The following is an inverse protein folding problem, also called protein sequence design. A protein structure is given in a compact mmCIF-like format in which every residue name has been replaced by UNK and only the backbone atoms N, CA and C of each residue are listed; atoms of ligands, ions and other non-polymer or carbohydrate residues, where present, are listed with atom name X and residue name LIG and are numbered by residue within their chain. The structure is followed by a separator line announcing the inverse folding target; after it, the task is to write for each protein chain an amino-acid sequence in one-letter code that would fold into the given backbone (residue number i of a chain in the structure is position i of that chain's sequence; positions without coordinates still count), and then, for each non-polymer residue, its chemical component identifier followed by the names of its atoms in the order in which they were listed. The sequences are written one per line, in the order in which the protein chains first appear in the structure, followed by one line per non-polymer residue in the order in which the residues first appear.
data_IF_326761578077
#
_entry.id   IF_326761578077
#
_cell.length_a   1.000
_cell.length_b   1.000
_cell.length_c   1.000
_cell.angle_alpha   90.00
_cell.angle_beta   90.00
_cell.angle_gamma   90.00
#
_symmetry.space_group_name_H-M   'P 1'
#
loop_
_entity.id
_entity.type
_entity.pdbx_description
1 polymer ?
#
# COMPACT_ATOMS: atom_id res chain seq x y z
N UNK A 1 26.40 0.49 -12.97
CA UNK A 1 24.96 -0.83 -13.00
C UNK A 1 24.98 -1.26 -11.88
N UNK A 2 26.22 -1.46 -11.21
CA UNK A 2 26.03 -2.51 -10.18
C UNK A 2 25.95 -1.75 -8.77
N UNK A 3 26.25 -1.40 -8.50
CA UNK A 3 26.46 0.14 -7.60
C UNK A 3 24.77 0.28 -7.09
N UNK A 4 24.36 0.84 -8.09
CA UNK A 4 22.60 1.16 -8.35
C UNK A 4 21.68 -0.05 -8.16
N UNK A 5 22.36 -0.72 -8.52
CA UNK A 5 21.41 -2.23 -8.11
C UNK A 5 21.72 -2.87 -6.78
N UNK A 6 23.07 -2.59 -6.00
CA UNK A 6 23.28 -3.06 -4.95
C UNK A 6 22.72 -2.31 -4.12
N UNK A 7 22.14 -0.99 -4.13
CA UNK A 7 21.44 -0.01 -3.08
C UNK A 7 19.85 -0.32 -3.28
N UNK A 8 19.55 -0.68 -4.38
CA UNK A 8 18.09 -0.85 -4.59
C UNK A 8 17.51 -2.40 -4.11
N UNK A 9 18.61 -3.36 -4.10
CA UNK A 9 17.85 -4.27 -3.51
C UNK A 9 17.93 -4.23 -2.07
N UNK A 10 18.34 -3.96 -1.01
CA UNK A 10 18.25 -3.29 0.35
C UNK A 10 16.55 -2.60 0.68
N UNK A 11 16.16 -1.80 -0.10
CA UNK A 11 14.78 -1.04 -0.17
C UNK A 11 13.59 -2.06 -0.34
N UNK A 12 13.85 -3.09 -1.81
CA UNK A 12 12.88 -3.90 -2.01
C UNK A 12 12.81 -4.80 -1.05
N UNK A 13 13.73 -5.34 -0.28
CA UNK A 13 13.52 -6.29 1.26
C UNK A 13 13.10 -5.34 2.36
N UNK A 14 13.59 -4.39 2.12
CA UNK A 14 13.06 -3.35 3.46
C UNK A 14 11.15 -3.41 3.13
N UNK A 15 10.94 -3.25 1.93
CA UNK A 15 9.44 -2.99 1.58
C UNK A 15 8.55 -4.74 1.41
N UNK A 16 8.93 -5.75 1.28
CA UNK A 16 8.92 -6.81 1.06
C UNK A 16 8.46 -7.80 2.83
N UNK A 17 9.48 -7.09 3.66
CA UNK A 17 9.68 -8.05 5.38
C UNK A 17 8.70 -6.87 5.64
N UNK A 18 7.86 -5.21 5.21
CA UNK A 18 7.02 -4.55 5.67
C UNK A 18 5.67 -5.05 5.41
N UNK A 19 5.48 -5.26 3.86
CA UNK A 19 3.69 -6.12 3.67
C UNK A 19 4.67 -7.55 4.57
N UNK A 20 5.34 -8.41 4.45
CA UNK A 20 4.97 -9.69 5.83
C UNK A 20 4.38 -8.84 6.74
N UNK A 21 4.94 -7.87 7.72
CA UNK A 21 4.37 -7.02 8.51
C UNK A 21 3.22 -7.20 8.62
N UNK A 22 2.97 -6.29 8.00
CA UNK A 22 1.30 -6.04 6.91
C UNK A 22 0.39 -6.92 6.94
N UNK A 23 0.43 -8.49 6.24
CA UNK A 23 -0.13 -9.11 6.01
C UNK A 23 0.32 -10.35 6.16
N UNK A 24 1.21 -10.89 4.96
CA UNK A 24 1.50 -11.89 5.20
C UNK A 24 2.73 -12.48 4.14
N UNK A 25 3.48 -13.41 4.28
CA UNK A 25 4.65 -13.56 2.90
C UNK A 25 4.11 -14.05 1.65
N UNK A 26 2.66 -14.63 1.77
CA UNK A 26 1.76 -14.97 0.42
C UNK A 26 1.51 -13.36 -0.05
N UNK A 27 1.28 -12.26 0.71
CA UNK A 27 0.78 -11.19 0.13
C UNK A 27 1.93 -10.15 -0.74
N UNK A 28 3.24 -10.64 -0.25
CA UNK A 28 4.56 -9.87 0.05
C UNK A 28 4.98 -10.26 -1.67
N UNK A 29 4.84 -11.40 -1.64
CA UNK A 29 5.30 -12.65 -3.06
C UNK A 29 4.50 -11.91 -4.11
N UNK A 30 3.19 -11.17 -3.95
CA UNK A 30 2.77 -10.51 -4.91
C UNK A 30 3.21 -9.29 -5.79
N UNK A 31 4.03 -8.59 -4.80
CA UNK A 31 4.45 -7.58 -4.41
C UNK A 31 5.99 -7.71 -5.65
N UNK A 32 6.60 -8.77 -4.97
CA UNK A 32 7.85 -9.26 -5.63
C UNK A 32 7.59 -9.55 -7.10
N UNK A 33 6.98 -10.62 -7.40
CA UNK A 33 6.40 -10.71 -8.99
C UNK A 33 6.53 -9.41 -9.90
N UNK A 34 6.01 -8.34 -8.85
CA UNK A 34 5.56 -7.16 -9.93
C UNK A 34 6.71 -6.51 -10.40
N UNK A 35 7.82 -6.55 -8.94
CA UNK A 35 8.85 -5.74 -8.42
C UNK A 35 9.95 -6.07 -9.86
N UNK A 36 9.68 -7.81 -9.38
CA UNK A 36 10.85 -8.39 -10.44
C UNK A 36 10.14 -8.12 -12.21
N UNK A 37 9.22 -8.34 -12.46
CA UNK A 37 8.99 -7.88 -13.97
C UNK A 37 9.38 -6.20 -13.88
N UNK A 38 9.48 -5.44 -13.06
CA UNK A 38 9.98 -3.90 -13.48
C UNK A 38 11.22 -4.23 -13.41
N UNK A 39 12.03 -4.93 -12.90
CA UNK A 39 14.10 -5.07 -12.99
C UNK A 39 14.18 -5.87 -14.13
N UNK A 40 13.05 -6.70 -14.98
CA UNK A 40 13.38 -7.24 -16.35
C UNK A 40 13.38 -6.43 -17.36
N UNK A 41 13.16 -4.79 -17.06
CA UNK A 41 13.02 -3.80 -18.10
C UNK A 41 14.44 -3.15 -18.11
N UNK A 42 15.38 -3.72 -17.36
CA UNK A 42 16.57 -3.32 -17.22
C UNK A 42 16.63 -1.09 -16.75
N UNK A 43 15.90 -0.77 -16.56
CA UNK A 43 15.13 0.48 -15.68
C UNK A 43 15.14 0.67 -14.33
N UNK A 44 16.49 0.92 -13.76
CA UNK A 44 16.13 0.91 -12.56
C UNK A 44 15.43 2.00 -11.91
N UNK A 45 15.20 3.06 -12.27
CA UNK A 45 14.12 4.50 -12.05
C UNK A 45 12.59 3.64 -12.07
N UNK A 46 12.12 3.16 -13.51
CA UNK A 46 11.29 2.23 -13.34
C UNK A 46 10.94 1.16 -12.00
N UNK A 47 11.84 0.36 -11.98
CA UNK A 47 12.08 -0.51 -10.80
C UNK A 47 11.48 0.64 -9.27
N UNK A 48 12.45 1.22 -9.04
CA UNK A 48 12.09 1.85 -7.91
C UNK A 48 10.78 2.79 -7.63
N UNK A 49 10.32 3.34 -8.63
CA UNK A 49 8.99 3.91 -8.75
C UNK A 49 7.74 3.25 -8.34
N UNK A 50 8.35 1.74 -9.34
CA UNK A 50 7.16 0.06 -8.91
C UNK A 50 7.02 -0.03 -7.59
N UNK A 51 8.38 -0.13 -6.97
CA UNK A 51 8.46 -0.77 -5.97
C UNK A 51 7.81 0.44 -4.72
N UNK A 52 8.29 1.44 -4.83
CA UNK A 52 7.69 2.36 -3.70
C UNK A 52 6.55 2.24 -4.29
N UNK A 53 5.67 2.75 -5.38
CA UNK A 53 4.26 3.04 -5.28
C UNK A 53 3.31 1.96 -5.01
N UNK A 54 3.59 0.57 -5.87
CA UNK A 54 3.12 -0.56 -5.44
C UNK A 54 2.77 -0.79 -3.89
N UNK A 55 4.04 -1.16 -3.20
CA UNK A 55 4.21 -0.80 -1.62
C UNK A 55 3.30 0.08 -1.08
N UNK A 56 3.22 0.97 -0.95
CA UNK A 56 2.52 2.40 -0.62
C UNK A 56 0.86 2.11 -0.92
N UNK A 57 0.39 1.54 -1.98
CA UNK A 57 -0.80 1.23 -2.12
C UNK A 57 -1.08 0.11 -1.57
N UNK A 58 -0.50 -0.95 -1.26
CA UNK A 58 -0.61 -2.38 -0.39
C UNK A 58 0.00 -2.26 0.52
N UNK A 59 0.63 -1.28 1.30
CA UNK A 59 0.62 -1.04 2.56
C UNK A 59 -0.67 0.33 3.21
N UNK A 60 -2.22 0.14 2.76
CA UNK A 60 -2.60 0.94 3.21
C UNK A 60 -2.86 1.03 5.03
N UNK A 61 -3.34 1.96 5.56
CA UNK A 61 -3.22 2.43 7.00
C UNK A 61 -4.98 2.20 7.53
N UNK A 62 -4.94 1.02 7.64
CA UNK A 62 -6.33 0.12 8.16
C UNK A 62 -6.29 0.01 9.66
N UNK A 63 -7.16 -0.95 10.34
CA UNK A 63 -6.79 -0.61 11.78
C UNK A 63 -6.65 -1.57 12.49
N UNK A 64 -5.98 -2.99 11.58
CA UNK A 64 -5.08 -3.53 11.85
C UNK A 64 -3.11 -3.16 11.73
N UNK A 65 -2.91 -1.94 10.88
CA UNK A 65 -2.15 -1.37 10.56
C UNK A 65 -1.66 -0.79 11.45
N UNK A 66 -2.51 0.20 11.94
CA UNK A 66 -2.52 1.11 12.90
C UNK A 66 -2.23 0.72 13.63
N UNK A 67 -2.57 -0.58 14.55
CA UNK A 67 -2.59 -1.14 15.68
C UNK A 67 -1.02 -1.87 15.80
N UNK A 68 -0.84 -2.51 14.57
CA UNK A 68 0.91 -2.99 14.56
C UNK A 68 2.18 -1.93 14.39
N UNK A 69 1.76 -0.61 14.12
CA UNK A 69 2.83 0.53 13.88
C UNK A 69 2.73 1.22 15.77
N UNK A 70 1.53 1.04 16.27
CA UNK A 70 1.39 1.53 17.33
C UNK A 70 2.48 1.01 18.53
N UNK A 71 2.41 -0.98 18.18
CA UNK A 71 3.03 -1.51 18.41
C UNK A 71 4.56 -1.53 18.59
N UNK A 72 5.37 -0.59 17.07
CA UNK A 72 6.46 -0.95 17.33
C UNK A 72 7.06 -0.19 18.57
N UNK A 73 8.58 -0.45 18.77
CA UNK A 73 9.28 -0.20 20.06
C UNK A 73 10.09 1.03 20.57
N UNK A 74 9.48 1.75 19.02
CA UNK A 74 10.11 3.11 18.93
C UNK A 74 9.17 4.47 19.43
N UNK A 75 7.75 3.47 19.48
CA UNK A 75 5.81 4.23 19.64
C UNK A 75 5.58 4.05 21.22
N UNK A 76 6.49 2.83 22.03
CA UNK A 76 6.14 2.66 23.24
C UNK A 76 6.44 3.08 24.29
N UNK A 77 7.27 3.65 24.35
CA UNK A 77 8.17 4.84 25.30
C UNK A 77 7.23 5.77 25.99
N UNK A 78 6.64 6.06 26.56
CA UNK A 78 6.36 7.02 26.89
C UNK A 78 4.74 8.45 26.40
N UNK A 79 4.11 7.14 25.47
CA UNK A 79 3.28 7.87 24.39
C UNK A 79 1.98 7.67 24.63
N UNK A 80 1.28 8.97 25.00
CA UNK A 80 -0.52 8.36 25.06
C UNK A 80 -1.08 8.58 23.64
N UNK A 81 -1.63 7.43 22.93
CA UNK A 81 -2.05 7.50 21.97
C UNK A 81 -3.26 7.83 21.32
N UNK A 82 -3.33 8.98 20.54
CA UNK A 82 -4.43 9.49 20.47
C UNK A 82 -5.20 8.63 19.32
N UNK A 83 -6.29 8.10 19.02
CA UNK A 83 -6.99 7.10 18.27
C UNK A 83 -7.98 8.17 17.83
N UNK A 84 -8.20 8.64 16.49
CA UNK A 84 -8.93 9.79 16.03
C UNK A 84 -9.93 8.59 15.44
N UNK A 85 -11.27 9.47 15.23
CA UNK A 85 -12.60 8.30 15.25
C UNK A 85 -12.43 7.63 14.59
N UNK A 86 -11.89 7.37 13.31
CA UNK A 86 -12.48 6.29 11.88
C UNK A 86 -12.63 5.04 12.42
N UNK A 87 -11.88 4.81 13.31
CA UNK A 87 -11.90 3.45 13.67
C UNK A 87 -12.97 3.18 15.15
N UNK A 88 -13.38 3.69 15.79
CA UNK A 88 -14.38 4.69 16.90
C UNK A 88 -15.51 4.71 16.41
N UNK A 89 -15.81 5.26 15.46
CA UNK A 89 -17.09 5.16 14.51
C UNK A 89 -17.62 3.83 14.62
N UNK A 90 -17.17 3.14 13.87
CA UNK A 90 -17.39 1.71 13.75
C UNK A 90 -18.14 1.12 14.86
N UNK A 91 -17.86 1.20 16.38
CA UNK A 91 -18.20 1.03 17.12
C UNK A 91 -19.05 2.22 18.19
N UNK A 92 -19.48 3.10 17.25
CA UNK A 92 -20.36 3.54 17.89
C UNK A 92 -19.82 5.07 19.08
N UNK A 93 -18.53 5.32 18.90
CA UNK A 93 -17.70 6.26 19.86
C UNK A 93 -17.24 7.21 18.89
N UNK A 94 -17.74 8.48 19.73
CA UNK A 94 -17.35 10.13 18.53
C UNK A 94 -16.12 10.16 19.40
N UNK A 95 -15.89 10.59 20.35
CA UNK A 95 -14.15 10.76 21.33
C UNK A 95 -13.54 10.64 20.83
N UNK A 96 -12.16 11.25 20.95
CA UNK A 96 -11.13 10.95 20.65
C UNK A 96 -10.69 10.13 22.08
N UNK A 97 -10.28 8.99 22.29
CA UNK A 97 -9.95 7.83 23.36
C UNK A 97 -8.14 8.46 23.53
N UNK A 98 -8.11 8.67 24.10
CA UNK A 98 -6.42 8.61 25.02
C UNK A 98 -6.03 6.98 25.36
N UNK A 99 -5.19 6.41 24.56
CA UNK A 99 -5.39 4.97 25.09
C UNK A 99 -3.89 5.03 25.86
N UNK A 100 -3.70 4.48 26.65
CA UNK A 100 -2.40 4.42 27.77
C UNK A 100 -1.84 2.73 27.42
N UNK A 101 -0.59 2.49 27.65
CA UNK A 101 -0.08 1.47 27.88
C UNK A 101 -1.49 0.07 28.36
N UNK A 102 -2.56 0.34 29.35
CA UNK A 102 -3.38 -0.64 29.33
C UNK A 102 -3.89 -0.76 27.92
N UNK A 103 -3.80 -0.11 27.19
CA UNK A 103 -4.30 -0.54 25.63
C UNK A 103 -3.54 -1.54 24.39
N UNK A 104 -2.36 -2.34 25.63
CA UNK A 104 -1.42 -2.50 24.72
C UNK A 104 -1.96 -4.37 24.24
N UNK A 105 -2.64 -4.65 25.18
CA UNK A 105 -3.06 -6.42 24.69
C UNK A 105 -4.53 -6.40 23.31
N UNK A 106 -5.00 -5.01 23.85
CA UNK A 106 -6.10 -4.76 22.95
C UNK A 106 -5.88 -4.30 21.27
N UNK A 107 -4.30 -3.82 20.95
CA UNK A 107 -4.02 -3.67 20.31
C UNK A 107 -2.71 -4.51 19.31
N UNK A 108 -2.81 -5.67 20.48
CA UNK A 108 -1.72 -6.92 20.10
C UNK A 108 -3.18 -8.05 19.48
N UNK A 109 -4.27 -7.93 20.21
CA UNK A 109 -5.49 -8.51 19.30
C UNK A 109 -5.55 -8.33 18.27
N UNK A 110 -5.75 -6.76 18.12
CA UNK A 110 -6.44 -6.16 16.64
C UNK A 110 -4.90 -6.39 15.88
N UNK A 111 -3.63 -6.70 15.78
CA UNK A 111 -2.60 -6.97 14.92
C UNK A 111 -2.31 -8.11 14.45
N UNK A 112 -2.90 -9.04 15.78
CA UNK A 112 -2.75 -10.67 15.35
C UNK A 112 -4.43 -10.92 13.97
N UNK A 113 -5.15 -10.23 14.13
CA UNK A 113 -6.52 -10.31 13.54
C UNK A 113 -6.05 -9.62 11.87
N UNK A 114 -4.75 -9.23 11.53
CA UNK A 114 -4.55 -8.86 10.19
C UNK A 114 -4.93 -10.22 8.98
N UNK A 115 -5.12 -11.00 9.61
CA UNK A 115 -5.42 -12.98 8.81
C UNK A 115 -6.43 -12.74 8.16
N UNK A 116 -7.46 -11.75 9.21
CA UNK A 116 -9.06 -11.98 8.59
C UNK A 116 -9.35 -10.42 7.43
N UNK A 117 -8.18 -9.68 7.36
CA UNK A 117 -8.11 -8.56 6.40
C UNK A 117 -8.13 -9.11 4.75
N UNK A 118 -9.13 -8.76 4.03
CA UNK A 118 -9.86 -8.96 2.93
C UNK A 118 -10.77 -10.39 2.90
N UNK A 119 -10.94 -10.60 4.03
CA UNK A 119 -11.85 -12.36 4.04
C UNK A 119 -13.56 -11.89 4.67
N UNK A 120 -14.24 -12.79 4.93
CA UNK A 120 -15.57 -12.51 4.94
C UNK A 120 -16.18 -11.82 6.42
N UNK A 121 -14.50 -12.24 7.22
CA UNK A 121 -14.66 -12.46 8.14
C UNK A 121 -14.14 -10.78 9.05
N UNK A 122 -13.63 -9.85 7.85
CA UNK A 122 -13.05 -8.98 8.29
C UNK A 122 -14.28 -7.89 8.81
N UNK A 123 -14.59 -7.37 9.74
CA UNK A 123 -15.11 -6.74 10.70
C UNK A 123 -15.05 -5.10 10.06
N UNK A 124 -13.84 -4.41 9.34
CA UNK A 124 -13.78 -3.06 8.88
C UNK A 124 -13.55 -3.60 7.67
N UNK A 125 -13.53 -4.39 6.74
CA UNK A 125 -13.27 -4.68 5.05
C UNK A 125 -14.15 -4.25 4.46
N UNK A 126 -15.52 -3.80 5.23
CA UNK A 126 -16.97 -3.82 4.27
C UNK A 126 -17.37 -2.03 3.88
N UNK A 127 -16.16 -1.16 4.52
CA UNK A 127 -16.09 0.35 4.23
C UNK A 127 -15.92 0.30 2.97
N UNK A 128 -16.32 1.53 2.22
CA UNK A 128 -16.16 2.13 1.06
C UNK A 128 -15.09 2.37 0.83
N UNK A 129 -14.05 2.86 1.88
CA UNK A 129 -12.77 3.25 1.22
C UNK A 129 -11.84 2.06 1.60
N UNK A 130 -11.85 0.98 1.86
CA UNK A 130 -11.28 -0.19 2.64
C UNK A 130 -11.58 -1.44 1.11
N UNK A 131 -12.51 -0.86 -0.05
CA UNK A 131 -13.16 -1.73 -0.99
C UNK A 131 -12.25 -1.01 -1.65
N UNK A 132 -12.59 0.38 -1.89
CA UNK A 132 -11.49 1.32 -2.79
C UNK A 132 -10.21 1.10 -2.99
N UNK A 133 -9.38 1.16 -1.67
CA UNK A 133 -7.84 0.52 -1.39
C UNK A 133 -7.92 -0.81 -1.97
N UNK A 134 -8.65 -1.87 -1.66
CA UNK A 134 -8.15 -2.94 -2.48
C UNK A 134 -8.11 -2.94 -4.15
N UNK A 135 -9.22 -2.34 -4.38
CA UNK A 135 -9.96 -2.07 -5.68
C UNK A 135 -8.37 -1.71 -6.09
N UNK A 136 -8.15 -0.66 -6.20
CA UNK A 136 -6.91 0.29 -6.79
C UNK A 136 -5.71 -0.93 -6.35
N UNK A 137 -5.48 -1.22 -5.44
CA UNK A 137 -4.17 -2.02 -5.61
C UNK A 137 -4.48 -3.18 -6.76
N UNK A 138 -5.34 -3.67 -6.95
CA UNK A 138 -5.65 -5.07 -7.57
C UNK A 138 -5.62 -3.95 -9.62
N UNK A 139 -6.70 -2.97 -9.60
CA UNK A 139 -6.37 -2.17 -10.74
C UNK A 139 -5.24 -1.79 -11.52
N UNK A 140 -3.96 -1.41 -10.67
CA UNK A 140 -3.11 -0.70 -10.63
C UNK A 140 -1.26 -1.92 -10.74
N UNK A 141 -1.50 -3.45 -10.10
CA UNK A 141 -0.84 -4.32 -10.45
C UNK A 141 -1.41 -4.90 -11.56
N UNK A 142 -2.87 -4.98 -12.08
CA UNK A 142 -3.41 -5.10 -13.61
C UNK A 142 -2.62 -4.72 -14.50
N UNK A 143 -2.80 -3.03 -14.65
CA UNK A 143 -2.27 -2.18 -15.11
C UNK A 143 -0.59 -2.70 -15.27
N UNK A 144 0.07 -2.40 -14.43
CA UNK A 144 1.69 -2.61 -14.65
C UNK A 144 1.77 -4.38 -15.06
N UNK A 145 1.06 -5.28 -15.10
CA UNK A 145 1.65 -6.31 -15.36
C UNK A 145 0.96 -6.27 -16.89
N UNK A 146 0.57 -5.66 -17.46
CA UNK A 146 0.30 -5.48 -19.19
C UNK A 146 0.90 -4.16 -19.64
N UNK A 147 1.63 -3.64 -19.01
CA UNK A 147 2.25 -2.57 -19.51
C UNK A 147 4.25 -3.01 -19.31
N UNK A 148 4.45 -3.46 -18.28
CA UNK A 148 5.86 -3.88 -18.26
C UNK A 148 6.06 -4.73 -19.09
N UNK A 149 5.48 -5.73 -19.77
CA UNK A 149 6.24 -6.49 -20.65
C UNK A 149 6.48 -5.72 -22.23
N UNK A 150 5.84 -4.99 -22.32
CA UNK A 150 5.80 -3.54 -23.44
C UNK A 150 6.56 -2.24 -23.35
N UNK A 151 7.77 -2.50 -22.28
CA UNK A 151 8.40 -1.72 -21.91
C UNK A 151 9.79 -1.39 -22.94
N UNK A 152 10.21 -0.47 -23.45
CA UNK A 152 11.32 -0.22 -24.43
C UNK A 152 12.13 0.83 -23.76
N UNK A 153 13.14 1.03 -24.51
CA UNK A 153 13.98 2.50 -24.09
C UNK A 153 13.23 3.58 -24.69
N UNK A 154 12.84 3.92 -26.07
CA UNK A 154 11.68 4.58 -26.15
C UNK A 154 10.18 5.08 -25.45
N UNK A 155 9.98 4.44 -25.03
CA UNK A 155 8.82 4.35 -24.06
C UNK A 155 8.71 4.26 -22.13
N UNK A 156 10.05 4.15 -21.95
CA UNK A 156 10.51 3.74 -20.09
C UNK A 156 10.03 5.07 -19.65
N UNK A 157 10.45 6.13 -20.17
CA UNK A 157 9.40 7.75 -19.25
C UNK A 157 8.17 7.30 -19.34
N UNK A 158 7.34 6.63 -19.82
CA UNK A 158 5.81 6.95 -20.12
C UNK A 158 5.57 5.62 -18.91
N UNK A 159 6.29 4.84 -18.61
CA UNK A 159 6.25 3.56 -17.61
C UNK A 159 6.63 4.45 -16.34
N UNK A 160 7.45 4.82 -15.96
CA UNK A 160 8.09 5.85 -14.92
C UNK A 160 6.69 6.52 -14.76
N UNK A 161 6.59 7.52 -15.49
CA UNK A 161 4.64 8.23 -15.15
C UNK A 161 4.05 7.59 -14.78
N UNK A 162 3.22 6.19 -15.42
CA UNK A 162 2.66 5.48 -14.92
C UNK A 162 2.68 4.60 -13.60
N UNK A 163 4.12 4.65 -13.49
CA UNK A 163 4.27 4.17 -11.68
C UNK A 163 3.70 4.85 -11.19
N UNK A 164 4.11 6.14 -11.45
CA UNK A 164 4.00 7.47 -10.63
C UNK A 164 2.97 8.04 -9.93
N UNK A 165 1.65 7.65 -10.79
CA UNK A 165 0.21 7.74 -10.23
C UNK A 165 -0.48 7.89 -9.36
N UNK A 166 0.21 6.21 -8.35
CA UNK A 166 -0.56 6.60 -6.66
C UNK A 166 0.04 7.52 -6.04
N UNK A 167 1.06 8.33 -6.58
CA UNK A 167 1.29 9.60 -5.99
C UNK A 167 0.40 10.47 -5.59
N UNK A 168 -0.62 11.12 -6.65
CA UNK A 168 -1.63 11.56 -6.45
C UNK A 168 -2.87 11.44 -5.45
N UNK A 169 -2.27 9.80 -5.28
CA UNK A 169 -3.99 9.49 -4.59
C UNK A 169 -3.49 9.69 -2.86
N UNK A 170 -3.33 10.60 -2.50
CA UNK A 170 -2.76 11.13 -1.11
C UNK A 170 -4.25 11.91 -0.35
N UNK A 171 -4.86 11.54 0.68
CA UNK A 171 -5.73 12.24 1.41
C UNK A 171 -6.64 11.31 2.41
N UNK A 172 -7.74 12.28 3.30
CA UNK A 172 -8.56 11.87 3.75
C UNK A 172 -9.80 11.23 3.74
N UNK A 173 -10.57 9.96 3.72
CA UNK A 173 -11.99 9.82 3.43
C UNK A 173 -12.71 10.16 2.02
N UNK A 174 -13.25 11.41 2.24
CA UNK A 174 -13.81 11.68 1.15
C UNK A 174 -13.13 12.52 0.03
N UNK A 175 -11.66 12.69 0.38
CA UNK A 175 -10.83 13.40 -0.49
C UNK A 175 -10.18 11.76 -1.41
N UNK A 176 -10.10 11.13 -0.61
CA UNK A 176 -9.75 9.28 -1.14
C UNK A 176 -10.44 9.30 -2.25
N UNK A 177 -11.90 9.05 -1.91
CA UNK A 177 -12.96 8.58 -2.83
C UNK A 177 -12.72 9.30 -4.28
N UNK A 178 -12.64 10.68 -4.13
CA UNK A 178 -12.66 11.51 -5.31
C UNK A 178 -11.17 11.00 -6.36
N UNK A 179 -10.25 11.17 -5.45
CA UNK A 179 -8.81 11.12 -5.82
C UNK A 179 -8.76 9.74 -6.53
N UNK A 180 -9.47 8.59 -6.30
CA UNK A 180 -9.22 7.26 -6.40
C UNK A 180 -10.14 7.49 -7.41
N UNK A 181 -11.06 8.21 -8.02
CA UNK A 181 -11.49 8.10 -9.01
C UNK A 181 -11.12 8.66 -10.38
N UNK A 182 -10.42 9.72 -10.25
CA UNK A 182 -9.43 10.38 -10.75
C UNK A 182 -8.24 9.93 -11.17
N UNK A 183 -7.90 9.33 -10.35
CA UNK A 183 -6.12 7.93 -10.18
C UNK A 183 -6.90 6.80 -11.48
N UNK A 184 -8.25 6.48 -11.43
CA UNK A 184 -8.24 5.08 -12.32
C UNK A 184 -8.55 6.03 -13.93
N UNK A 185 -9.50 7.26 -14.41
CA UNK A 185 -9.34 7.76 -15.33
C UNK A 185 -7.90 7.99 -15.44
N UNK A 186 -7.18 8.15 -15.38
CA UNK A 186 -5.32 8.31 -15.35
C UNK A 186 -4.55 7.29 -15.85
N UNK A 187 -5.35 6.39 -14.96
CA UNK A 187 -4.53 4.48 -15.27
C UNK A 187 -5.09 4.65 -16.45
N UNK A 188 -6.08 4.30 -16.48
CA UNK A 188 -7.02 3.87 -17.89
C UNK A 188 -6.25 4.49 -19.06
N UNK A 189 -6.29 5.59 -19.29
CA UNK A 189 -5.93 6.73 -19.97
C UNK A 189 -4.27 6.22 -20.42
N UNK A 190 -3.49 6.08 -19.69
CA UNK A 190 -1.77 5.59 -19.54
C UNK A 190 -1.63 4.38 -20.31
N UNK A 191 -2.23 3.29 -19.72
CA UNK A 191 -2.51 1.98 -20.28
C UNK A 191 -3.03 2.44 -21.75
N UNK A 192 -3.47 2.63 -22.14
CA UNK A 192 -4.23 3.13 -23.61
C UNK A 192 -3.00 3.35 -24.39
N UNK A 193 -2.74 4.32 -23.57
CA UNK A 193 -1.16 5.23 -24.75
C UNK A 193 -0.33 4.13 -24.94
N UNK A 194 -0.15 3.31 -24.16
CA UNK A 194 1.07 2.48 -24.00
C UNK A 194 0.82 1.08 -25.18
N UNK A 195 -0.35 1.06 -25.20
CA UNK A 195 -1.53 -0.09 -26.62
C UNK A 195 -1.33 0.20 -27.70
N UNK A 196 -0.79 1.52 -28.14
CA UNK A 196 -0.35 2.30 -29.45
C UNK A 196 0.42 2.43 -29.76
#
# INVERSE_FOLDING_TARGET
GDAVAERRQPLVDALHDDLVGFQSRSYARRFDAVVAMAAATDSGELTDAVARNLHKLMAYKDEYEVARLLLLPKQRRGVVWHLHPPMLRAIGVRRKIRLGQWATPLMATLRAMKVLRGTPFDPFGYSVVRRLERALVREYTEALTKVLPLVTDHNVEQAIALAELPDTVRGYETLKLERGTAFRARLADAVAGFSR
#
